data_IF_967768411422
#
_entry.id   IF_967768411422
#
_cell.length_a   1.000
_cell.length_b   1.000
_cell.length_c   1.000
_cell.angle_alpha   90.00
_cell.angle_beta   90.00
_cell.angle_gamma   90.00
#
_symmetry.space_group_name_H-M   'P 1'
#
loop_
_entity.id
_entity.type
_entity.pdbx_description
1 polymer ?
#
# COMPACT_ATOMS: atom_id res chain seq x y z
N UNK A 1 -16.65 11.84 40.11
CA UNK A 1 -16.04 11.96 38.60
C UNK A 1 -14.90 12.32 38.35
N UNK A 2 -14.66 11.26 37.84
CA UNK A 2 -13.28 10.64 37.36
C UNK A 2 -12.91 11.75 35.93
N UNK A 3 -11.80 12.21 36.26
CA UNK A 3 -11.19 13.00 35.01
C UNK A 3 -10.57 12.45 33.92
N UNK A 4 -11.10 11.92 32.63
CA UNK A 4 -9.94 11.09 32.06
C UNK A 4 -8.85 12.24 31.63
N UNK A 5 -8.10 11.85 31.78
CA UNK A 5 -6.25 12.14 31.59
C UNK A 5 -6.40 12.46 30.19
N UNK A 6 -6.70 13.58 29.33
CA UNK A 6 -6.34 14.06 28.28
C UNK A 6 -4.93 14.59 28.30
N UNK A 7 -4.38 13.52 27.27
CA UNK A 7 -2.86 13.10 26.71
C UNK A 7 -2.61 14.46 26.53
N UNK A 8 -2.01 15.95 26.72
CA UNK A 8 -1.38 16.90 25.92
C UNK A 8 -0.10 16.50 25.39
N UNK A 9 -0.68 16.43 23.78
CA UNK A 9 0.29 16.47 22.77
C UNK A 9 1.09 17.64 23.06
N UNK A 10 2.37 17.41 23.47
CA UNK A 10 3.39 18.75 23.02
C UNK A 10 3.86 18.90 21.80
N UNK A 11 4.13 20.02 21.21
CA UNK A 11 4.51 20.11 19.78
C UNK A 11 5.99 19.37 19.77
N UNK A 12 6.46 18.96 19.08
CA UNK A 12 8.19 18.32 19.05
C UNK A 12 8.11 17.20 19.91
N UNK A 13 6.67 16.29 20.84
CA UNK A 13 7.62 15.80 21.02
C UNK A 13 7.78 14.24 20.90
N UNK A 14 7.69 14.28 19.74
CA UNK A 14 8.15 13.10 18.67
C UNK A 14 9.62 13.11 17.89
N UNK A 15 9.98 14.76 17.42
CA UNK A 15 11.23 14.88 16.85
C UNK A 15 12.37 12.89 16.91
N UNK A 16 12.77 12.53 15.91
CA UNK A 16 13.52 11.56 16.25
C UNK A 16 14.97 11.96 17.00
N UNK A 17 15.04 11.38 18.23
CA UNK A 17 16.07 11.48 18.32
C UNK A 17 17.18 10.17 18.31
N UNK A 18 18.64 10.29 17.86
CA UNK A 18 19.28 9.65 17.70
C UNK A 18 19.85 8.73 18.73
N UNK A 19 19.29 7.46 18.95
CA UNK A 19 19.93 6.47 19.69
C UNK A 19 20.09 5.02 19.49
N UNK A 20 21.49 4.76 19.77
CA UNK A 20 22.14 3.58 18.77
C UNK A 20 21.74 2.99 20.49
N UNK A 21 20.76 1.70 19.64
CA UNK A 21 20.46 0.47 20.20
C UNK A 21 19.18 0.03 21.02
N UNK A 22 17.73 0.59 20.12
CA UNK A 22 16.59 0.10 21.13
C UNK A 22 15.87 -0.92 19.96
N UNK A 23 16.14 -2.24 20.38
CA UNK A 23 15.11 -3.49 20.20
C UNK A 23 14.02 -3.26 20.42
N UNK A 24 12.86 -3.43 19.93
CA UNK A 24 11.24 -3.38 20.50
C UNK A 24 10.82 -4.99 19.93
N UNK A 25 10.30 -5.38 21.09
CA UNK A 25 9.74 -6.87 20.91
C UNK A 25 7.99 -6.42 20.92
N UNK A 26 7.13 -6.82 20.07
CA UNK A 26 5.50 -6.91 20.39
C UNK A 26 5.23 -8.19 19.74
N UNK A 27 3.85 -8.53 20.37
CA UNK A 27 3.16 -9.76 20.39
C UNK A 27 1.96 -9.63 19.98
N UNK A 28 1.28 -10.42 19.29
CA UNK A 28 -0.13 -10.89 19.15
C UNK A 28 -0.82 -10.20 18.01
N UNK A 29 -1.26 -10.81 17.45
CA UNK A 29 -2.10 -12.24 16.72
C UNK A 29 -4.09 -11.29 16.76
N UNK A 30 -4.31 -11.56 15.94
CA UNK A 30 -5.69 -11.74 15.30
C UNK A 30 -5.81 -12.48 13.47
N UNK A 31 -6.56 -13.63 13.64
CA UNK A 31 -6.42 -14.48 12.47
C UNK A 31 -7.81 -14.37 11.71
N UNK A 32 -7.93 -14.09 10.32
CA UNK A 32 -9.04 -14.09 9.80
C UNK A 32 -9.21 -14.75 8.36
N UNK A 33 -9.10 -15.81 8.24
CA UNK A 33 -9.57 -17.01 7.25
C UNK A 33 -10.59 -16.03 5.82
N UNK A 34 -9.39 -15.97 4.82
CA UNK A 34 -10.55 -16.30 3.49
C UNK A 34 -10.06 -16.94 2.79
N UNK A 35 -11.40 -17.68 2.87
CA UNK A 35 -12.00 -18.71 1.64
C UNK A 35 -11.28 -18.74 0.12
N UNK A 36 -10.93 -19.68 0.10
CA UNK A 36 -10.15 -20.15 -1.59
C UNK A 36 -11.04 -20.37 -2.75
N UNK A 37 -11.32 -18.91 -3.70
CA UNK A 37 -12.08 -19.14 -4.99
C UNK A 37 -10.92 -19.46 -5.94
N UNK A 38 -11.47 -20.21 -6.96
CA UNK A 38 -10.40 -20.81 -7.80
C UNK A 38 -10.39 -20.26 -9.29
N UNK A 39 -9.43 -19.10 -8.78
CA UNK A 39 -8.57 -17.66 -9.70
C UNK A 39 -7.76 -18.32 -10.51
N UNK A 40 -8.08 -19.34 -10.97
CA UNK A 40 -7.15 -19.44 -12.43
C UNK A 40 -7.76 -19.18 -13.29
N UNK A 41 -9.03 -19.01 -13.29
CA UNK A 41 -9.56 -18.36 -15.14
C UNK A 41 -9.81 -16.56 -15.40
N UNK A 42 -8.71 -15.73 -14.26
CA UNK A 42 -9.24 -14.37 -14.63
C UNK A 42 -7.70 -13.81 -15.23
N UNK A 43 -6.54 -14.67 -15.19
CA UNK A 43 -5.40 -14.74 -15.68
C UNK A 43 -5.93 -14.48 -17.06
N UNK A 44 -4.83 -13.22 -17.35
CA UNK A 44 -4.96 -13.12 -19.25
C UNK A 44 -6.18 -12.07 -19.45
N UNK A 45 -7.30 -11.89 -18.96
CA UNK A 45 -8.40 -11.52 -18.96
C UNK A 45 -8.52 -10.36 -18.13
N UNK A 46 -9.88 -9.22 -18.50
CA UNK A 46 -10.00 -8.46 -17.23
C UNK A 46 -11.82 -8.30 -17.37
N UNK A 47 -12.46 -9.39 -17.73
CA UNK A 47 -14.04 -9.78 -17.24
C UNK A 47 -14.29 -9.47 -15.96
N UNK A 48 -13.24 -9.93 -14.79
CA UNK A 48 -14.03 -9.43 -13.53
C UNK A 48 -14.01 -8.03 -13.16
N UNK A 49 -13.43 -7.49 -14.18
CA UNK A 49 -12.85 -5.85 -13.86
C UNK A 49 -14.45 -4.65 -13.58
N UNK A 50 -14.94 -4.72 -12.07
CA UNK A 50 -15.88 -3.83 -12.07
C UNK A 50 -15.75 -2.54 -12.13
N UNK A 51 -14.66 -2.05 -12.40
CA UNK A 51 -14.05 -0.44 -12.37
C UNK A 51 -13.69 -0.06 -13.62
N UNK A 52 -14.03 -0.71 -14.79
CA UNK A 52 -12.99 -0.58 -16.46
C UNK A 52 -12.22 0.06 -16.41
N UNK A 53 -11.18 -0.37 -15.31
CA UNK A 53 -9.84 0.59 -15.75
C UNK A 53 -8.87 -0.50 -15.29
N UNK A 54 -9.47 -1.79 -14.92
CA UNK A 54 -8.02 -3.05 -14.32
C UNK A 54 -7.08 -3.71 -15.34
N UNK A 55 -6.18 -3.82 -15.60
CA UNK A 55 -5.38 -4.38 -16.46
C UNK A 55 -4.93 -5.87 -16.25
N UNK A 56 -4.81 -7.02 -17.26
CA UNK A 56 -4.34 -8.49 -17.04
C UNK A 56 -3.16 -8.21 -16.63
N UNK A 57 -3.23 -8.97 -15.21
CA UNK A 57 -2.33 -9.38 -14.37
C UNK A 57 -1.65 -10.84 -14.51
N UNK A 58 0.08 -10.87 -14.30
CA UNK A 58 0.40 -12.06 -14.48
C UNK A 58 0.07 -13.48 -13.58
N UNK A 59 -0.34 -12.73 -12.58
CA UNK A 59 -1.21 -14.52 -11.02
C UNK A 59 -2.18 -13.95 -10.85
N UNK A 60 -2.99 -15.27 -11.15
CA UNK A 60 -4.17 -15.01 -10.29
C UNK A 60 -4.66 -14.14 -9.30
N UNK A 61 -3.90 -14.53 -8.12
CA UNK A 61 -3.78 -13.95 -6.74
C UNK A 61 -3.72 -11.63 -7.11
N UNK A 62 -3.32 -11.47 -8.39
CA UNK A 62 -3.04 -10.12 -8.88
C UNK A 62 -4.27 -9.53 -9.42
N UNK A 63 -5.40 -10.67 -9.91
CA UNK A 63 -6.72 -10.11 -10.53
C UNK A 63 -8.10 -10.08 -9.54
N UNK A 64 -7.36 -9.13 -9.20
CA UNK A 64 -8.01 -8.09 -8.08
C UNK A 64 -8.77 -6.96 -8.84
N UNK A 65 -9.91 -6.59 -8.68
CA UNK A 65 -10.74 -5.02 -8.82
C UNK A 65 -11.01 -4.28 -7.72
N UNK A 66 -10.46 -3.11 -7.38
CA UNK A 66 -10.95 -2.16 -6.41
C UNK A 66 -12.47 -1.72 -5.86
N UNK A 67 -13.30 -2.58 -6.76
CA UNK A 67 -14.59 -2.71 -6.27
C UNK A 67 -14.81 -4.14 -5.44
N UNK A 68 -13.78 -4.93 -5.27
CA UNK A 68 -14.07 -6.26 -4.87
C UNK A 68 -13.38 -6.21 -3.56
N UNK A 69 -12.56 -4.83 -3.48
CA UNK A 69 -12.26 -4.84 -2.01
C UNK A 69 -12.92 -3.82 -0.98
N UNK A 70 -13.02 -4.19 -0.25
CA UNK A 70 -14.57 -3.77 1.24
C UNK A 70 -13.42 -2.17 1.33
N UNK A 71 -12.83 -2.36 1.81
CA UNK A 71 -11.37 -1.45 2.27
C UNK A 71 -11.65 -0.42 1.53
N UNK A 72 -11.20 -0.32 0.44
CA UNK A 72 -11.38 0.71 -1.12
C UNK A 72 -12.57 0.91 -1.37
N UNK A 73 -13.51 -0.22 -1.02
CA UNK A 73 -14.93 1.16 -1.18
C UNK A 73 -15.70 1.89 -0.39
N UNK A 74 -14.97 2.15 0.70
CA UNK A 74 -14.94 2.86 2.05
C UNK A 74 -14.48 4.45 1.36
N UNK A 75 -13.46 4.47 0.88
CA UNK A 75 -12.54 5.33 0.17
C UNK A 75 -12.97 6.36 -1.32
N UNK A 76 -14.17 5.64 -1.70
CA UNK A 76 -15.39 5.92 -3.07
C UNK A 76 -15.87 7.00 -2.32
N UNK A 77 -15.70 8.04 -3.48
CA UNK A 77 -17.04 8.69 -3.52
C UNK A 77 -18.15 7.84 -3.86
N UNK A 78 -19.84 8.42 -3.55
CA UNK A 78 -20.89 7.92 -4.85
C UNK A 78 -20.39 7.92 -6.08
N UNK A 79 -19.72 9.08 -6.61
CA UNK A 79 -19.40 9.18 -7.84
C UNK A 79 -18.36 8.56 -8.76
N UNK A 80 -17.89 8.37 -7.65
CA UNK A 80 -16.38 7.56 -8.07
C UNK A 80 -16.19 5.94 -8.40
N UNK A 81 -15.84 5.74 -9.89
CA UNK A 81 -16.12 4.76 -10.74
C UNK A 81 -15.16 3.52 -9.83
N UNK A 82 -13.80 4.45 -9.92
CA UNK A 82 -12.11 3.77 -9.69
C UNK A 82 -11.75 4.34 -8.94
N UNK A 83 -10.76 3.28 -7.50
CA UNK A 83 -10.07 4.39 -6.86
C UNK A 83 -8.74 5.20 -7.46
N UNK A 84 -8.13 5.03 -8.56
CA UNK A 84 -7.45 6.08 -9.06
C UNK A 84 -8.17 7.21 -9.36
N UNK A 85 -9.26 7.21 -10.01
CA UNK A 85 -10.28 8.84 -9.72
C UNK A 85 -10.03 9.62 -8.59
N UNK A 86 -9.58 9.13 -7.51
CA UNK A 86 -9.38 9.42 -6.22
C UNK A 86 -8.59 10.66 -5.95
N UNK A 87 -9.04 12.02 -5.70
CA UNK A 87 -7.59 12.67 -5.54
C UNK A 87 -7.05 12.40 -4.46
N UNK A 88 -6.89 12.00 -3.09
CA UNK A 88 -6.33 11.42 -2.36
C UNK A 88 -5.12 10.34 -2.66
N UNK A 89 -5.69 9.36 -3.56
CA UNK A 89 -5.24 8.36 -4.16
C UNK A 89 -3.89 9.19 -5.30
N UNK A 90 -3.91 10.34 -5.75
CA UNK A 90 -3.22 11.10 -6.61
C UNK A 90 -2.34 11.83 -5.57
N UNK A 91 -2.88 12.32 -4.30
CA UNK A 91 -1.48 12.56 -3.48
C UNK A 91 -1.18 11.83 -2.76
N UNK A 92 -1.50 10.75 -2.60
CA UNK A 92 -1.15 9.68 -1.46
C UNK A 92 0.37 8.45 -2.34
N UNK A 93 0.01 8.34 -3.24
CA UNK A 93 0.31 7.23 -3.63
C UNK A 93 1.08 7.51 -5.82
N UNK A 94 0.68 8.80 -6.27
CA UNK A 94 1.50 9.30 -7.18
C UNK A 94 2.51 10.31 -7.16
N UNK A 95 2.54 10.91 -6.16
CA UNK A 95 3.33 12.37 -6.34
C UNK A 95 4.60 11.91 -5.49
N UNK A 96 5.44 12.49 -6.27
CA UNK A 96 6.82 11.45 -5.90
C UNK A 96 7.30 12.52 -4.68
N UNK A 97 7.14 13.37 -4.64
CA UNK A 97 8.21 14.12 -3.43
C UNK A 97 7.02 13.47 -2.19
N UNK A 98 5.77 13.39 -2.14
CA UNK A 98 5.40 12.53 -1.14
C UNK A 98 6.13 10.86 -0.46
N UNK A 99 6.28 10.30 -2.21
CA UNK A 99 6.83 8.95 -1.72
C UNK A 99 8.50 9.54 -1.29
N UNK A 100 9.08 10.13 -2.08
CA UNK A 100 10.69 10.47 -1.68
C UNK A 100 10.37 10.63 -0.06
N UNK A 101 9.98 11.47 0.59
CA UNK A 101 10.05 11.62 1.92
C UNK A 101 9.51 10.80 2.92
N UNK A 102 8.82 9.96 2.55
CA UNK A 102 8.08 8.76 3.07
C UNK A 102 9.16 7.53 3.19
N UNK A 103 9.86 7.26 1.65
CA UNK A 103 11.06 6.34 1.84
C UNK A 103 11.95 6.63 2.59
N UNK A 104 12.99 7.85 2.02
CA UNK A 104 13.57 8.65 3.26
C UNK A 104 13.29 8.08 4.62
N UNK A 105 12.33 8.71 5.24
CA UNK A 105 11.96 8.04 6.78
C UNK A 105 11.74 6.57 7.26
N UNK A 106 11.36 6.08 6.18
CA UNK A 106 11.54 4.83 6.36
C UNK A 106 12.64 4.05 6.21
N UNK A 107 13.67 4.82 5.68
CA UNK A 107 14.88 4.03 5.27
C UNK A 107 15.90 4.37 6.58
N UNK A 108 15.53 5.62 7.48
CA UNK A 108 16.14 5.97 8.29
C UNK A 108 15.93 5.43 9.78
N UNK A 109 14.80 5.02 9.88
CA UNK A 109 14.01 4.07 10.86
C UNK A 109 14.63 2.77 11.26
N UNK A 110 15.26 2.53 9.50
CA UNK A 110 15.77 0.69 9.72
C UNK A 110 17.05 1.47 9.71
N UNK A 111 17.91 2.37 9.31
CA UNK A 111 19.64 2.35 9.19
C UNK A 111 20.03 2.26 7.74
N UNK A 112 18.94 2.25 7.07
CA UNK A 112 18.95 2.05 5.28
C UNK A 112 19.64 3.16 4.94
N UNK A 113 20.13 3.15 4.01
CA UNK A 113 20.72 4.36 2.70
C UNK A 113 19.49 3.88 1.53
N UNK A 114 19.21 4.89 1.16
CA UNK A 114 18.09 4.90 0.01
C UNK A 114 18.09 5.86 -1.20
N UNK A 115 19.39 6.11 -0.92
CA UNK A 115 20.14 7.06 -2.28
C UNK A 115 20.56 6.19 -3.29
N UNK A 116 20.76 6.37 -4.48
CA UNK A 116 19.63 7.79 -4.72
C UNK A 116 18.12 7.14 -5.29
N UNK A 117 17.45 7.67 -4.94
CA UNK A 117 15.92 7.50 -5.36
C UNK A 117 15.50 6.74 -6.46
N UNK A 118 15.55 5.99 -6.97
CA UNK A 118 14.91 5.42 -8.67
C UNK A 118 13.28 5.12 -8.66
N UNK A 119 12.99 4.99 -9.30
CA UNK A 119 11.31 4.98 -10.06
C UNK A 119 11.23 3.26 -9.31
N UNK A 120 11.93 2.90 -8.96
CA UNK A 120 12.32 1.15 -8.43
C UNK A 120 11.61 1.53 -6.89
N UNK A 121 12.14 2.33 -6.06
CA UNK A 121 12.55 2.68 -4.70
C UNK A 121 10.74 3.59 -4.77
N UNK A 122 10.41 4.81 -5.71
CA UNK A 122 9.30 5.39 -5.52
C UNK A 122 8.39 4.48 -5.68
N UNK A 123 8.25 3.18 -6.55
CA UNK A 123 6.91 2.19 -7.24
C UNK A 123 6.77 1.27 -5.90
N UNK A 124 7.93 0.66 -5.17
CA UNK A 124 7.33 -0.07 -4.28
C UNK A 124 6.95 1.01 -2.79
N UNK A 125 7.41 2.32 -2.88
CA UNK A 125 6.87 3.26 -1.56
C UNK A 125 5.73 3.37 -2.48
N UNK A 126 5.11 3.34 -3.12
CA UNK A 126 3.91 4.18 -3.83
C UNK A 126 2.46 2.45 -3.23
N UNK A 127 3.21 1.86 -3.58
CA UNK A 127 2.31 0.23 -3.00
C UNK A 127 2.40 0.18 -1.83
N UNK A 128 3.30 0.29 -0.93
CA UNK A 128 2.87 0.68 0.64
C UNK A 128 2.28 1.74 0.91
N UNK A 129 2.22 2.44 0.33
CA UNK A 129 1.18 3.98 0.93
C UNK A 129 0.01 3.62 0.40
N UNK A 130 -0.25 3.01 -0.44
CA UNK A 130 -1.69 2.52 -1.12
C UNK A 130 -2.14 1.48 -0.16
N UNK A 131 -1.14 0.75 0.45
CA UNK A 131 -1.51 -0.36 1.23
C UNK A 131 -1.54 0.32 2.73
N UNK A 132 -1.06 1.45 3.28
CA UNK A 132 -1.44 1.81 4.48
C UNK A 132 -2.71 2.72 4.38
N UNK A 133 -2.69 3.79 3.52
CA UNK A 133 -3.87 4.75 2.75
C UNK A 133 -5.42 3.35 3.10
N UNK A 134 -5.45 2.57 2.62
CA UNK A 134 -6.18 1.67 2.62
C UNK A 134 -7.00 0.91 3.80
N UNK A 135 -5.61 -0.01 3.80
CA UNK A 135 -5.64 -0.30 5.03
C UNK A 135 -5.09 -0.31 7.13
N UNK A 136 -4.89 1.03 6.70
CA UNK A 136 -3.92 1.52 8.16
C UNK A 136 -2.53 0.50 8.33
N UNK A 137 -2.32 0.39 9.54
CA UNK A 137 -1.23 -0.41 10.00
C UNK A 137 -1.73 -2.04 9.64
N UNK A 138 -1.00 -2.60 9.19
CA UNK A 138 -1.15 -4.37 9.19
C UNK A 138 -0.02 -4.73 9.74
N UNK A 139 -0.55 -6.01 10.41
CA UNK A 139 -0.13 -6.71 11.58
C UNK A 139 1.51 -7.72 10.33
N UNK A 140 2.74 -7.59 11.60
CA UNK A 140 3.59 -8.66 10.79
C UNK A 140 3.18 -9.95 9.93
N UNK A 141 3.74 -10.40 8.85
CA UNK A 141 3.25 -11.24 7.85
C UNK A 141 1.64 -11.01 7.10
N UNK A 142 1.15 -10.27 7.52
CA UNK A 142 -0.04 -9.85 6.97
C UNK A 142 -0.02 -8.92 5.61
N UNK A 143 -0.30 -9.59 4.60
CA UNK A 143 0.00 -8.62 2.71
C UNK A 143 -1.59 -8.81 2.46
N UNK A 144 -1.87 -7.47 1.80
CA UNK A 144 -2.63 -7.64 0.80
C UNK A 144 -2.61 -7.31 -0.26
N UNK A 145 -3.20 -8.09 -1.37
CA UNK A 145 -3.12 -7.79 -2.48
C UNK A 145 -3.47 -6.15 -2.70
N UNK A 146 -3.00 -5.69 -4.07
CA UNK A 146 -3.15 -4.02 -4.39
C UNK A 146 -4.09 -4.78 -5.58
N UNK A 147 -5.32 -3.58 -5.81
CA UNK A 147 -6.10 -3.72 -7.20
C UNK A 147 -5.50 -3.54 -8.61
N UNK A 148 -5.88 -4.28 -9.35
CA UNK A 148 -5.07 -4.54 -10.85
C UNK A 148 -4.94 -2.95 -11.34
N UNK A 149 -6.12 -2.36 -11.36
CA UNK A 149 -6.14 -0.59 -11.99
C UNK A 149 -5.07 0.23 -10.83
N UNK A 150 -4.69 -0.09 -9.70
CA UNK A 150 -3.78 0.52 -8.48
C UNK A 150 -2.76 -0.08 -9.54
N UNK A 151 -2.20 -0.75 -9.36
CA UNK A 151 -0.91 -1.59 -9.84
C UNK A 151 -0.71 -0.92 -11.60
N UNK A 152 -1.48 -1.36 -12.17
CA UNK A 152 -1.07 -0.43 -13.67
C UNK A 152 -1.21 1.22 -13.59
N UNK A 153 -1.65 2.06 -12.63
CA UNK A 153 -1.46 3.17 -12.78
C UNK A 153 -0.26 3.19 -11.77
N UNK A 154 0.16 3.21 -10.92
CA UNK A 154 1.49 3.23 -10.10
C UNK A 154 2.45 2.88 -11.49
N UNK A 155 2.81 1.53 -12.15
CA UNK A 155 3.51 1.81 -12.86
C UNK A 155 3.89 2.15 -14.54
N UNK A 156 2.56 3.13 -14.88
CA UNK A 156 2.79 3.84 -16.00
C UNK A 156 3.42 5.16 -15.50
N UNK A 157 3.00 5.60 -13.47
CA UNK A 157 4.04 7.35 -13.04
C UNK A 157 5.45 6.49 -12.78
N UNK A 158 5.77 5.38 -12.74
CA UNK A 158 6.90 5.18 -11.88
C UNK A 158 7.37 3.64 -12.86
N UNK A 159 7.97 3.79 -14.20
CA UNK A 159 8.26 2.38 -14.90
C UNK A 159 9.71 2.20 -14.67
N UNK A 160 9.76 0.56 -14.44
CA UNK A 160 10.74 0.31 -14.62
C UNK A 160 11.22 -0.20 -15.94
N UNK A 161 12.95 0.41 -15.89
CA UNK A 161 13.70 0.75 -16.67
C UNK A 161 14.13 -0.63 -17.84
N UNK A 162 13.43 -1.54 -17.15
CA UNK A 162 14.12 -3.17 -17.67
C UNK A 162 12.39 -3.64 -18.15
N UNK A 163 11.51 -3.18 -17.85
CA UNK A 163 9.98 -3.30 -18.54
C UNK A 163 9.54 -4.67 -17.72
N UNK A 164 10.31 -5.12 -17.12
CA UNK A 164 10.26 -6.28 -15.90
C UNK A 164 9.71 -6.42 -14.56
N UNK A 165 8.58 -6.80 -14.46
CA UNK A 165 7.95 -6.64 -12.95
C UNK A 165 8.18 -7.96 -12.25
N UNK A 166 8.12 -8.08 -10.57
CA UNK A 166 7.97 -9.04 -10.18
C UNK A 166 6.57 -9.15 -9.38
N UNK A 167 5.82 -10.06 -9.67
CA UNK A 167 4.60 -10.70 -8.93
C UNK A 167 4.46 -10.27 -7.72
N UNK A 168 3.40 -10.32 -7.14
CA UNK A 168 2.49 -10.49 -5.73
C UNK A 168 3.51 -11.66 -5.06
N UNK A 169 4.23 -11.51 -3.95
CA UNK A 169 4.43 -13.04 -3.33
C UNK A 169 3.81 -12.89 -1.60
N UNK A 170 3.48 -13.85 -1.29
CA UNK A 170 2.80 -14.15 -0.04
C UNK A 170 3.75 -14.04 0.93
N UNK A 171 3.27 -13.79 2.23
CA UNK A 171 4.58 -13.77 3.52
C UNK A 171 4.71 -14.87 3.72
N UNK A 172 5.98 -15.77 4.07
CA UNK A 172 6.51 -16.82 4.35
C UNK A 172 6.54 -16.58 5.68
#
# INVERSE_FOLDING_TARGET
MAVRNSAVIAPYQFEPEYFPGEMRTDSDTDTSEDEAIDNNTRVGNTDWCLCTKCSSMPLSDECVCCKETNAVSHRLAHTTLCVIENEDFRTVCLNAEVLRVSAIARADMRGDNVQPISNDVLRHQAYRQFTYWIHQRLGRHIRKVIPSCVVAKIRTVFPSSTGHYTGFKWAE
#
